data_IF_677122330012
#
_entry.id   IF_677122330012
#
_cell.length_a   1.000
_cell.length_b   1.000
_cell.length_c   1.000
_cell.angle_alpha   90.00
_cell.angle_beta   90.00
_cell.angle_gamma   90.00
#
_symmetry.space_group_name_H-M   'P 1'
#
loop_
_entity.id
_entity.type
_entity.pdbx_description
1 polymer ?
#
# COMPACT_ATOMS: atom_id res chain seq x y z
N UNK A 1 -23.22 -22.73 -25.50
CA UNK A 1 -22.20 -23.77 -25.32
C UNK A 1 -20.81 -23.04 -24.65
N UNK A 2 -20.30 -22.67 -23.53
CA UNK A 2 -19.33 -22.72 -22.74
C UNK A 2 -18.09 -22.85 -23.25
N UNK A 3 -16.85 -22.72 -23.42
CA UNK A 3 -15.62 -23.53 -24.07
C UNK A 3 -15.23 -23.98 -22.99
N UNK A 4 -15.45 -25.20 -22.81
CA UNK A 4 -14.97 -25.88 -21.71
C UNK A 4 -13.19 -26.57 -21.99
N UNK A 5 -12.72 -25.98 -23.04
CA UNK A 5 -11.34 -26.31 -23.43
C UNK A 5 -10.01 -25.57 -22.77
N UNK A 6 -10.29 -24.36 -22.67
CA UNK A 6 -9.17 -23.49 -21.80
C UNK A 6 -9.40 -23.97 -20.63
N UNK A 7 -9.94 -24.76 -19.86
CA UNK A 7 -9.56 -25.48 -18.45
C UNK A 7 -8.68 -26.58 -17.94
N UNK A 8 -9.25 -27.34 -19.42
CA UNK A 8 -8.33 -28.50 -19.29
C UNK A 8 -6.88 -28.46 -19.76
N UNK A 9 -6.27 -27.43 -20.44
CA UNK A 9 -4.90 -26.78 -20.49
C UNK A 9 -4.21 -26.36 -19.39
N UNK A 10 -5.36 -25.90 -18.59
CA UNK A 10 -4.48 -25.31 -17.72
C UNK A 10 -4.49 -26.53 -16.29
N UNK A 11 -4.94 -27.13 -16.48
CA UNK A 11 -5.36 -28.09 -16.04
C UNK A 11 -3.90 -29.26 -16.18
N UNK A 12 -3.68 -29.17 -17.09
CA UNK A 12 -2.33 -29.97 -17.76
C UNK A 12 -1.18 -28.95 -17.76
N UNK A 13 -1.46 -27.58 -18.12
CA UNK A 13 -0.20 -27.07 -17.87
C UNK A 13 0.27 -26.92 -16.34
N UNK A 14 -0.94 -26.65 -15.07
CA UNK A 14 -0.36 -26.87 -14.06
C UNK A 14 -0.05 -28.20 -13.02
N UNK A 15 -0.26 -29.41 -13.72
CA UNK A 15 0.11 -30.67 -13.75
C UNK A 15 1.38 -31.06 -14.30
N UNK A 16 1.92 -30.25 -15.24
CA UNK A 16 3.23 -30.19 -16.05
C UNK A 16 4.18 -29.33 -15.17
N UNK A 17 3.59 -28.33 -14.61
CA UNK A 17 4.38 -27.29 -14.06
C UNK A 17 4.78 -27.27 -12.77
N UNK A 18 4.03 -28.58 -12.20
CA UNK A 18 3.90 -29.10 -10.71
C UNK A 18 5.05 -29.97 -10.85
N UNK A 19 4.85 -30.90 -11.68
CA UNK A 19 5.72 -32.30 -12.43
C UNK A 19 7.32 -31.44 -12.51
N UNK A 20 7.22 -30.31 -13.11
CA UNK A 20 8.56 -29.33 -13.41
C UNK A 20 8.94 -29.18 -11.88
N UNK A 21 8.39 -29.10 -11.03
CA UNK A 21 8.46 -28.10 -10.08
C UNK A 21 9.34 -29.03 -8.73
N UNK A 22 8.33 -30.61 -9.09
CA UNK A 22 9.11 -31.61 -8.41
C UNK A 22 9.83 -32.34 -9.05
N UNK A 23 9.81 -32.66 -10.10
CA UNK A 23 11.10 -33.26 -10.85
C UNK A 23 12.60 -32.47 -10.41
N UNK A 24 12.79 -31.36 -10.26
CA UNK A 24 13.88 -30.61 -10.18
C UNK A 24 14.23 -30.17 -9.06
N UNK A 25 14.20 -31.05 -7.69
CA UNK A 25 14.33 -31.32 -6.34
C UNK A 25 15.72 -31.96 -6.18
N UNK A 26 16.08 -32.61 -7.39
CA UNK A 26 17.17 -33.75 -7.53
C UNK A 26 18.11 -33.43 -8.78
N UNK A 27 18.17 -32.98 -9.24
CA UNK A 27 19.22 -31.98 -10.22
C UNK A 27 18.47 -30.07 -10.43
N UNK A 28 18.96 -28.80 -10.06
CA UNK A 28 18.45 -27.62 -10.53
C UNK A 28 18.51 -27.44 -11.66
N UNK A 29 17.10 -27.88 -13.23
CA UNK A 29 17.26 -27.46 -14.00
C UNK A 29 18.16 -26.03 -14.40
N UNK A 30 18.87 -26.04 -15.83
CA UNK A 30 19.76 -24.53 -15.94
C UNK A 30 18.69 -23.47 -16.42
N UNK A 31 18.99 -22.36 -15.38
CA UNK A 31 17.51 -21.44 -15.73
C UNK A 31 17.81 -20.78 -16.62
N UNK A 32 19.09 -21.22 -17.26
CA UNK A 32 18.48 -20.52 -18.48
C UNK A 32 17.65 -21.28 -20.00
N UNK A 33 17.43 -22.49 -19.42
CA UNK A 33 15.76 -23.23 -20.67
C UNK A 33 14.64 -22.49 -20.38
N UNK A 34 14.94 -22.54 -18.57
CA UNK A 34 13.15 -20.97 -18.52
C UNK A 34 13.25 -19.44 -18.84
N UNK A 35 14.65 -18.97 -18.61
CA UNK A 35 14.83 -17.81 -19.83
C UNK A 35 14.82 -17.55 -20.89
N UNK A 36 14.59 -18.65 -21.71
CA UNK A 36 14.65 -18.76 -23.26
C UNK A 36 12.88 -18.98 -23.56
N UNK A 37 11.99 -19.38 -22.46
CA UNK A 37 10.55 -19.58 -22.70
C UNK A 37 10.06 -17.77 -23.27
N UNK A 38 9.13 -17.07 -24.03
CA UNK A 38 8.60 -15.93 -24.17
C UNK A 38 8.28 -15.64 -22.97
N UNK A 39 8.72 -13.87 -22.59
CA UNK A 39 8.13 -13.65 -21.02
C UNK A 39 6.90 -13.35 -20.92
N UNK A 40 5.90 -13.37 -21.35
CA UNK A 40 4.34 -13.65 -21.40
C UNK A 40 3.69 -14.80 -20.74
N UNK A 41 4.28 -15.96 -21.73
CA UNK A 41 4.11 -17.16 -20.97
C UNK A 41 4.96 -17.56 -19.28
N UNK A 42 6.09 -16.88 -19.10
CA UNK A 42 6.52 -16.73 -17.77
C UNK A 42 6.04 -15.94 -16.98
N UNK A 43 5.70 -14.98 -17.79
CA UNK A 43 4.20 -14.28 -16.48
C UNK A 43 3.01 -15.44 -16.22
N UNK A 44 2.95 -16.05 -17.18
CA UNK A 44 1.35 -16.84 -17.05
C UNK A 44 2.05 -17.58 -15.52
N UNK A 45 2.89 -18.57 -16.18
CA UNK A 45 3.88 -19.35 -14.77
C UNK A 45 3.90 -18.64 -13.44
N UNK A 46 4.92 -17.78 -13.21
CA UNK A 46 4.88 -16.84 -12.11
C UNK A 46 3.37 -16.63 -11.32
N UNK A 47 2.19 -16.21 -12.13
CA UNK A 47 0.97 -16.01 -11.70
C UNK A 47 0.46 -17.59 -11.14
N UNK A 48 0.53 -18.60 -12.09
CA UNK A 48 -0.35 -19.73 -11.47
C UNK A 48 0.83 -20.14 -10.32
N UNK A 49 1.55 -19.67 -10.23
CA UNK A 49 3.11 -20.55 -8.84
C UNK A 49 2.06 -19.53 -7.74
N UNK A 50 2.07 -18.05 -7.61
CA UNK A 50 1.83 -17.03 -7.19
C UNK A 50 -0.09 -17.50 -6.26
N UNK A 51 -0.86 -18.07 -6.97
CA UNK A 51 -2.18 -18.55 -6.38
C UNK A 51 -2.27 -20.01 -6.61
N UNK A 52 -1.34 -20.74 -7.11
CA UNK A 52 -1.20 -22.28 -6.27
C UNK A 52 0.00 -22.43 -4.62
N UNK A 53 0.45 -21.51 -4.71
CA UNK A 53 0.61 -20.76 -3.34
C UNK A 53 0.17 -20.14 -1.91
N UNK A 54 -1.16 -19.69 -2.85
CA UNK A 54 -2.09 -18.75 -1.57
C UNK A 54 -1.08 -17.54 -1.56
N UNK A 55 -0.14 -17.01 -2.22
CA UNK A 55 0.27 -16.10 -2.16
C UNK A 55 -0.08 -14.71 -3.35
N UNK A 56 -1.34 -15.28 -4.24
CA UNK A 56 -2.18 -14.11 -4.63
C UNK A 56 -3.50 -14.13 -4.42
N UNK A 57 -3.74 -12.67 -4.47
CA UNK A 57 -5.00 -12.09 -3.99
C UNK A 57 -5.09 -10.54 -3.68
N UNK A 58 -6.09 -10.11 -3.29
CA UNK A 58 -6.98 -9.07 -3.38
C UNK A 58 -5.91 -8.17 -2.65
N UNK A 59 -5.58 -8.01 -1.59
CA UNK A 59 -4.75 -7.14 -0.80
C UNK A 59 -3.54 -7.79 -0.56
N UNK A 60 -2.33 -7.46 -1.20
CA UNK A 60 -0.93 -7.49 -0.62
C UNK A 60 -0.24 -6.74 -0.12
N UNK A 61 -0.12 -7.22 1.40
CA UNK A 61 0.34 -6.50 2.39
C UNK A 61 1.63 -6.63 2.91
N UNK A 62 2.31 -5.58 3.08
CA UNK A 62 4.07 -5.52 3.04
C UNK A 62 3.56 -5.05 4.50
N UNK A 63 4.06 -6.17 5.71
CA UNK A 63 3.93 -6.03 6.67
C UNK A 63 5.29 -6.23 7.43
N UNK A 64 5.58 -5.55 9.07
CA UNK A 64 6.90 -6.05 9.58
C UNK A 64 7.18 -7.79 9.40
N UNK A 65 6.26 -8.22 9.68
CA UNK A 65 6.74 -9.82 9.18
C UNK A 65 7.04 -9.96 8.26
N UNK A 66 7.02 -9.51 7.00
CA UNK A 66 7.69 -9.17 5.42
C UNK A 66 9.13 -9.06 5.61
N UNK A 67 9.52 -8.32 7.09
CA UNK A 67 11.17 -8.51 7.11
C UNK A 67 11.78 -9.40 7.93
N UNK A 68 10.94 -10.24 8.09
CA UNK A 68 12.02 -10.96 8.95
C UNK A 68 13.22 -11.60 8.18
N UNK A 69 14.47 -10.74 8.03
CA UNK A 69 15.58 -11.21 7.16
C UNK A 69 16.28 -12.29 7.34
N UNK A 70 16.56 -13.39 6.54
CA UNK A 70 17.31 -14.38 6.89
C UNK A 70 18.37 -13.36 6.86
N UNK A 71 19.23 -12.91 8.08
CA UNK A 71 20.54 -12.13 8.15
C UNK A 71 21.74 -11.10 7.40
N UNK A 72 20.99 -11.76 6.42
CA UNK A 72 22.14 -11.26 5.27
C UNK A 72 21.24 -11.60 3.51
N UNK A 73 19.94 -11.62 3.18
CA UNK A 73 19.53 -11.00 2.04
C UNK A 73 18.63 -10.19 2.32
N UNK A 74 18.52 -9.09 1.32
CA UNK A 74 18.06 -7.80 0.78
C UNK A 74 16.10 -8.08 0.47
N UNK A 75 15.94 -9.59 0.95
CA UNK A 75 15.06 -10.41 -0.06
C UNK A 75 13.72 -10.30 1.13
N UNK A 76 12.51 -10.11 0.38
CA UNK A 76 11.64 -10.35 1.34
C UNK A 76 11.24 -11.33 1.10
N UNK A 77 10.18 -11.94 2.64
CA UNK A 77 9.85 -13.38 3.06
C UNK A 77 8.79 -13.90 1.80
N UNK A 78 7.96 -12.63 1.70
CA UNK A 78 6.88 -13.30 0.47
C UNK A 78 7.21 -13.52 -0.81
N UNK A 79 8.69 -13.01 -1.05
CA UNK A 79 8.94 -13.31 -2.38
C UNK A 79 9.50 -15.27 -2.86
N UNK A 80 8.33 -15.48 -3.82
CA UNK A 80 8.87 -17.19 -3.70
C UNK A 80 9.89 -17.74 -4.38
N UNK A 81 10.05 -19.04 -3.88
CA UNK A 81 11.75 -19.68 -4.22
C UNK A 81 11.75 -19.61 -5.64
N UNK A 82 11.16 -19.58 -6.54
CA UNK A 82 11.33 -19.04 -7.55
C UNK A 82 11.87 -17.67 -7.87
N UNK A 83 11.80 -16.43 -7.65
CA UNK A 83 12.28 -15.06 -7.54
C UNK A 83 13.56 -15.25 -6.43
N UNK A 84 13.78 -16.50 -6.31
CA UNK A 84 15.22 -16.22 -5.14
C UNK A 84 16.37 -16.99 -6.21
N UNK A 85 16.26 -17.54 -7.31
CA UNK A 85 16.98 -18.16 -8.32
C UNK A 85 18.15 -17.72 -8.97
N UNK A 86 17.53 -16.05 -9.61
CA UNK A 86 18.45 -14.87 -10.16
C UNK A 86 17.84 -13.66 -9.77
N UNK A 87 18.89 -12.71 -10.57
CA UNK A 87 18.49 -11.57 -10.60
C UNK A 87 17.19 -11.28 -11.37
N UNK A 88 17.42 -11.47 -12.37
CA UNK A 88 16.50 -11.13 -13.67
C UNK A 88 14.97 -11.96 -13.12
N UNK A 89 15.14 -13.44 -12.97
CA UNK A 89 13.68 -14.19 -12.52
C UNK A 89 13.19 -13.45 -11.62
N UNK A 90 13.67 -12.78 -10.40
CA UNK A 90 13.42 -12.20 -9.48
C UNK A 90 12.59 -10.79 -9.91
N UNK A 91 13.10 -10.18 -10.66
CA UNK A 91 12.61 -8.92 -11.46
C UNK A 91 11.41 -9.28 -11.46
N UNK A 92 11.53 -10.37 -12.55
CA UNK A 92 10.14 -10.46 -13.24
C UNK A 92 9.21 -10.92 -12.12
N UNK A 93 9.84 -11.83 -11.31
CA UNK A 93 8.30 -12.38 -10.61
C UNK A 93 7.99 -11.12 -9.29
N UNK A 94 8.87 -10.26 -8.78
CA UNK A 94 8.37 -9.22 -8.17
C UNK A 94 7.63 -8.59 -9.12
N UNK A 95 7.87 -7.78 -10.44
CA UNK A 95 6.83 -6.97 -11.24
C UNK A 95 5.69 -7.78 -11.64
N UNK A 96 5.70 -8.89 -11.39
CA UNK A 96 3.85 -9.69 -11.30
C UNK A 96 2.83 -9.73 -9.96
N UNK A 97 4.14 -9.67 -9.34
CA UNK A 97 3.73 -9.46 -7.54
C UNK A 97 2.47 -8.16 -7.30
N UNK A 98 3.37 -7.53 -7.83
CA UNK A 98 3.16 -5.89 -7.41
C UNK A 98 2.30 -5.57 -8.52
N UNK A 99 2.56 -5.65 -9.84
CA UNK A 99 0.82 -5.41 -10.64
C UNK A 99 -0.09 -6.39 -10.46
N UNK A 100 -0.11 -7.67 -9.79
CA UNK A 100 -1.29 -8.23 -9.41
C UNK A 100 -1.65 -7.62 -8.95
N UNK A 101 -1.22 -7.12 -7.23
CA UNK A 101 -1.77 -6.52 -6.35
C UNK A 101 -2.98 -5.51 -6.81
N UNK A 102 -4.14 -5.99 -5.72
CA UNK A 102 -5.03 -4.47 -6.03
C UNK A 102 -4.55 -3.44 -5.81
N UNK A 103 -4.40 -3.21 -4.14
CA UNK A 103 -3.80 -2.25 -3.43
C UNK A 103 -2.41 -2.83 -2.54
N UNK A 104 -1.18 -2.30 -2.76
CA UNK A 104 0.06 -2.51 -2.04
C UNK A 104 -0.20 -2.03 -0.87
N UNK A 105 -0.41 -2.53 0.40
CA UNK A 105 -0.52 -2.11 1.71
C UNK A 105 0.30 -2.14 2.21
N UNK A 106 1.33 -0.98 3.01
CA UNK A 106 2.34 -0.78 3.31
C UNK A 106 2.14 0.04 4.77
N UNK A 107 3.16 -1.05 5.42
CA UNK A 107 2.81 -0.33 7.15
C UNK A 107 4.35 0.77 7.58
N UNK A 108 4.24 1.94 7.52
CA UNK A 108 4.60 3.06 8.03
C UNK A 108 5.76 3.30 8.87
N UNK A 109 6.05 2.30 9.57
CA UNK A 109 7.97 2.30 10.40
C UNK A 109 8.77 2.86 9.56
N UNK A 110 9.43 3.96 9.71
CA UNK A 110 10.27 4.49 8.80
C UNK A 110 11.06 3.23 8.46
N UNK A 111 11.67 2.47 9.17
CA UNK A 111 12.59 1.62 9.08
C UNK A 111 11.89 0.77 8.17
N UNK A 112 11.11 0.00 8.01
CA UNK A 112 10.19 -0.69 7.36
C UNK A 112 9.90 -0.06 5.57
N UNK A 113 9.79 1.10 5.46
CA UNK A 113 9.70 2.06 4.06
C UNK A 113 11.26 1.74 3.47
N UNK A 114 11.98 2.64 4.44
CA UNK A 114 13.30 2.32 4.40
C UNK A 114 13.89 1.03 3.68
N UNK A 115 13.06 -0.07 4.16
CA UNK A 115 13.95 -1.64 3.43
C UNK A 115 12.73 -1.79 1.85
N UNK A 116 11.86 -1.37 2.40
CA UNK A 116 11.16 -1.04 0.78
C UNK A 116 11.83 -0.70 -0.14
N UNK A 117 12.19 0.83 0.08
CA UNK A 117 12.76 1.40 -0.82
C UNK A 117 14.04 1.12 -1.48
N UNK A 118 15.38 0.45 -0.84
CA UNK A 118 16.32 -0.53 -0.94
C UNK A 118 15.99 -1.65 -1.36
N UNK A 119 15.01 -2.74 -1.24
CA UNK A 119 14.58 -3.56 -1.97
C UNK A 119 14.64 -3.87 -3.08
N UNK A 120 13.48 -2.39 -3.92
CA UNK A 120 13.10 -2.03 -5.02
C UNK A 120 14.33 -1.29 -5.85
N UNK A 121 15.47 -0.96 -5.11
CA UNK A 121 16.41 -0.31 -5.79
C UNK A 121 17.65 -1.03 -6.45
N UNK A 122 17.27 -2.44 -5.44
CA UNK A 122 18.31 -3.75 -6.00
C UNK A 122 17.73 -4.08 -7.67
N UNK A 123 16.86 -3.46 -8.21
CA UNK A 123 16.02 -3.98 -9.69
C UNK A 123 17.27 -2.91 -10.18
N UNK A 124 18.20 -3.61 -11.19
CA UNK A 124 18.99 -2.45 -12.39
C UNK A 124 18.34 -2.31 -13.29
N UNK A 125 18.42 -1.42 -13.82
CA UNK A 125 17.72 -0.82 -15.59
C UNK A 125 16.32 -1.01 -15.57
N UNK A 126 15.54 -0.91 -14.73
CA UNK A 126 13.56 -0.89 -14.29
C UNK A 126 13.88 0.00 -13.20
N UNK A 127 12.71 1.12 -13.34
CA UNK A 127 12.20 1.95 -12.67
C UNK A 127 11.46 0.85 -11.54
N UNK A 128 11.23 -0.17 -10.46
CA UNK A 128 10.73 -1.02 -10.09
C UNK A 128 9.60 -0.13 -9.14
N UNK A 129 9.81 1.31 -8.84
CA UNK A 129 8.83 2.22 -8.16
C UNK A 129 7.31 2.26 -9.04
N UNK A 130 7.64 2.17 -10.67
CA UNK A 130 6.73 2.10 -11.56
C UNK A 130 5.67 1.04 -11.43
N UNK A 131 6.23 -0.54 -10.84
CA UNK A 131 5.22 -0.86 -10.80
C UNK A 131 4.18 -0.97 -9.90
N UNK A 132 4.23 0.06 -8.33
CA UNK A 132 3.08 -0.02 -8.11
C UNK A 132 2.50 1.56 -8.52
N UNK A 133 0.93 0.99 -8.66
CA UNK A 133 -0.19 1.10 -9.37
C UNK A 133 -1.22 2.33 -8.16
N UNK A 134 -1.28 1.07 -7.09
CA UNK A 134 -2.13 1.08 -6.22
C UNK A 134 -1.53 1.12 -4.88
N UNK A 135 -1.60 1.95 -4.14
CA UNK A 135 -0.71 1.90 -2.78
C UNK A 135 -1.77 2.30 -1.62
N UNK A 136 -1.69 1.68 -0.40
CA UNK A 136 -2.29 1.92 0.68
C UNK A 136 -1.45 1.99 1.72
N UNK A 137 -1.86 3.23 2.73
CA UNK A 137 -1.08 3.71 3.95
C UNK A 137 -2.17 3.43 5.08
N UNK A 138 -2.14 2.60 5.90
CA UNK A 138 -3.42 2.14 6.98
C UNK A 138 -3.34 2.88 8.08
N UNK A 139 -1.91 3.55 8.06
CA UNK A 139 -1.63 4.31 9.43
C UNK A 139 -0.84 5.80 8.98
N UNK A 140 -0.81 7.01 8.80
CA UNK A 140 0.03 7.76 8.68
C UNK A 140 0.90 7.80 10.07
N UNK A 141 1.82 7.37 10.04
CA UNK A 141 2.88 6.91 11.80
C UNK A 141 3.07 8.84 11.75
N UNK A 142 2.96 9.54 13.01
CA UNK A 142 3.53 10.18 13.49
C UNK A 142 4.80 10.68 13.52
N UNK A 143 4.92 11.94 12.58
CA UNK A 143 6.51 12.31 12.46
C UNK A 143 7.22 12.89 13.77
N UNK A 144 8.28 11.96 14.57
CA UNK A 144 9.05 13.04 15.49
C UNK A 144 9.90 13.56 14.34
N UNK A 145 9.50 15.04 13.86
CA UNK A 145 10.20 15.81 13.05
C UNK A 145 11.76 16.28 13.45
N UNK A 146 12.00 15.88 14.93
CA UNK A 146 13.08 16.27 15.51
C UNK A 146 14.24 14.59 15.18
N UNK A 147 13.73 13.65 14.50
CA UNK A 147 14.35 12.12 14.00
C UNK A 147 14.43 12.47 12.56
N UNK A 148 13.31 13.05 12.28
CA UNK A 148 13.16 13.31 10.11
C UNK A 148 13.60 14.11 10.02
N UNK A 149 13.94 14.40 8.79
CA UNK A 149 13.80 15.76 8.20
C UNK A 149 12.82 16.03 6.79
N UNK A 150 12.10 14.55 6.43
CA UNK A 150 11.42 14.20 5.82
C UNK A 150 10.32 12.69 6.00
N UNK A 151 8.92 12.84 5.69
CA UNK A 151 8.36 11.72 6.03
C UNK A 151 8.94 10.76 4.77
N UNK A 152 9.34 9.75 5.63
CA UNK A 152 9.42 8.23 4.70
C UNK A 152 8.63 8.15 3.92
N UNK A 153 7.43 7.61 4.38
CA UNK A 153 6.02 7.35 3.81
C UNK A 153 6.07 8.24 2.41
N UNK A 154 5.46 9.50 2.84
CA UNK A 154 5.70 10.14 1.78
C UNK A 154 6.70 10.26 0.43
N UNK A 155 7.97 10.19 1.03
CA UNK A 155 9.05 10.11 -0.14
C UNK A 155 9.05 8.78 -0.81
N UNK A 156 8.46 7.43 -0.16
CA UNK A 156 7.85 6.91 -1.30
C UNK A 156 7.07 6.79 -2.24
N UNK A 157 6.23 7.35 -1.55
CA UNK A 157 4.94 7.74 -2.41
C UNK A 157 5.46 8.57 -3.77
N UNK A 158 6.28 9.05 -3.72
CA UNK A 158 6.87 10.21 -4.71
C UNK A 158 7.38 9.48 -5.75
N UNK A 159 8.38 8.42 -5.14
CA UNK A 159 9.03 7.47 -6.35
C UNK A 159 7.84 6.35 -6.94
N UNK A 160 7.06 6.04 -6.68
CA UNK A 160 5.85 5.50 -7.24
C UNK A 160 5.31 6.46 -8.53
N UNK A 161 6.23 6.97 -9.69
CA UNK A 161 5.41 7.70 -10.72
C UNK A 161 4.46 7.43 -11.46
N UNK A 162 3.94 5.95 -11.57
CA UNK A 162 2.65 5.14 -12.23
C UNK A 162 1.71 4.96 -11.01
N UNK A 163 1.85 5.59 -9.90
CA UNK A 163 0.71 5.42 -8.88
C UNK A 163 -0.86 6.08 -9.05
N UNK A 164 -1.41 5.48 -9.62
CA UNK A 164 -3.00 5.79 -10.15
C UNK A 164 -4.15 6.02 -8.53
N UNK A 165 -3.75 4.78 -7.85
CA UNK A 165 -4.14 5.17 -6.34
C UNK A 165 -3.68 5.27 -5.53
N UNK A 166 -4.36 5.96 -4.09
CA UNK A 166 -3.77 6.90 -2.69
C UNK A 166 -4.09 6.63 -2.01
N UNK A 167 -4.88 5.64 -0.93
CA UNK A 167 -5.14 5.53 0.36
C UNK A 167 -4.18 5.99 1.33
N UNK A 168 -4.95 6.77 2.34
CA UNK A 168 -4.30 7.86 3.37
C UNK A 168 -5.11 7.30 4.62
N UNK A 169 -4.56 6.83 5.75
CA UNK A 169 -5.84 6.85 6.78
C UNK A 169 -4.58 7.70 7.92
N UNK A 170 -5.45 8.66 8.60
CA UNK A 170 -4.90 9.48 9.96
C UNK A 170 -5.25 9.00 10.87
N UNK A 171 -4.15 9.33 12.01
CA UNK A 171 -4.87 9.05 13.08
C UNK A 171 -5.52 10.20 13.74
N UNK A 172 -6.55 10.04 14.42
CA UNK A 172 -7.19 11.51 14.80
C UNK A 172 -6.62 12.50 15.89
N UNK A 173 -5.24 12.09 16.68
CA UNK A 173 -4.73 12.54 17.58
C UNK A 173 -3.18 13.47 16.48
N UNK A 174 -3.54 12.94 15.24
CA UNK A 174 -2.60 14.09 14.57
C UNK A 174 -3.22 14.66 13.28
N UNK A 175 -4.87 14.98 13.31
CA UNK A 175 -5.96 15.99 12.77
C UNK A 175 -6.19 16.77 13.67
N UNK A 176 -6.15 16.59 15.45
CA UNK A 176 -5.80 17.68 15.64
C UNK A 176 -4.87 17.76 17.08
N UNK A 177 -5.13 19.15 17.71
CA UNK A 177 -4.32 19.98 18.62
C UNK A 177 -4.79 19.89 20.10
N UNK A 178 -4.06 20.47 20.97
CA UNK A 178 -4.56 20.81 22.39
C UNK A 178 -5.40 22.04 22.03
N UNK A 179 -6.05 22.43 22.87
CA UNK A 179 -6.85 24.09 22.81
C UNK A 179 -6.37 24.58 23.91
N UNK A 180 -5.10 25.54 23.57
CA UNK A 180 -4.19 26.07 24.73
C UNK A 180 -5.10 27.34 25.09
N UNK A 181 -6.25 27.37 25.62
CA UNK A 181 -7.09 28.09 26.10
C UNK A 181 -7.99 27.62 27.33
N UNK A 182 -8.10 26.01 27.32
CA UNK A 182 -8.79 25.32 27.49
C UNK A 182 -7.81 24.43 29.04
N UNK A 183 -8.51 24.46 30.20
CA UNK A 183 -7.73 24.00 31.62
C UNK A 183 -7.56 22.11 31.32
N UNK A 184 -8.64 22.07 30.65
CA UNK A 184 -8.04 20.23 30.65
C UNK A 184 -8.48 20.03 29.16
N UNK A 185 -7.21 19.51 28.76
CA UNK A 185 -6.94 19.34 26.97
C UNK A 185 -7.86 18.95 26.31
N UNK A 186 -8.38 19.92 25.85
CA UNK A 186 -9.97 19.63 24.66
C UNK A 186 -9.17 19.56 23.60
N UNK A 187 -9.02 18.74 22.91
CA UNK A 187 -8.74 18.46 21.16
C UNK A 187 -9.69 19.53 20.76
N UNK A 188 -9.04 20.67 19.66
CA UNK A 188 -9.53 21.20 18.47
C UNK A 188 -8.89 20.80 17.41
N UNK A 189 -9.48 21.08 16.05
CA UNK A 189 -8.94 20.67 14.69
C UNK A 189 -8.00 21.50 14.85
N UNK A 190 -6.65 20.53 14.00
CA UNK A 190 -5.37 21.08 13.80
C UNK A 190 -5.71 22.44 12.38
N UNK A 191 -4.76 23.35 12.03
CA UNK A 191 -5.32 23.78 10.97
C UNK A 191 -4.73 23.30 9.93
N UNK A 192 -5.36 23.16 9.01
CA UNK A 192 -5.24 22.63 7.30
C UNK A 192 -3.83 22.70 6.77
N UNK A 193 -3.20 24.05 7.13
CA UNK A 193 -1.85 24.25 6.84
C UNK A 193 -0.52 23.51 7.33
N UNK A 194 -0.96 23.49 8.83
CA UNK A 194 0.38 22.83 9.96
C UNK A 194 -0.07 20.86 9.88
N UNK A 195 -1.69 20.69 9.22
CA UNK A 195 -1.75 18.86 9.19
C UNK A 195 -0.94 19.23 8.04
N UNK A 196 -0.90 19.30 6.92
CA UNK A 196 -0.32 19.35 5.36
C UNK A 196 1.30 19.15 5.63
N UNK A 197 1.87 20.57 6.25
CA UNK A 197 3.33 20.55 6.76
C UNK A 197 3.72 19.39 7.62
N UNK A 198 2.67 18.80 8.55
CA UNK A 198 2.79 17.96 9.59
C UNK A 198 3.68 16.80 9.02
N UNK A 199 2.43 16.03 8.08
CA UNK A 199 2.87 15.11 7.47
C UNK A 199 3.74 15.33 6.05
N UNK A 200 4.10 16.52 5.42
CA UNK A 200 4.39 16.47 4.52
C UNK A 200 3.41 16.44 3.14
N UNK A 201 2.48 16.23 3.15
CA UNK A 201 1.77 15.99 1.99
C UNK A 201 1.38 16.97 0.76
N UNK A 202 1.94 18.51 0.64
CA UNK A 202 2.11 19.04 -0.43
C UNK A 202 2.70 18.48 -1.49
N UNK A 203 3.84 17.23 -1.29
CA UNK A 203 4.51 16.34 -2.23
C UNK A 203 3.48 15.19 -2.80
N UNK A 204 2.30 15.17 -2.49
CA UNK A 204 1.09 14.28 -3.28
C UNK A 204 1.29 14.90 -4.45
N UNK A 205 0.97 15.69 -5.14
CA UNK A 205 1.14 16.58 -5.90
C UNK A 205 2.34 16.28 -6.78
N UNK A 206 3.36 15.53 -6.75
CA UNK A 206 4.54 15.55 -7.87
C UNK A 206 3.41 13.99 -8.29
N UNK A 207 2.58 13.02 -7.89
CA UNK A 207 1.87 12.02 -8.58
C UNK A 207 1.13 12.22 -9.64
N UNK A 208 1.70 12.56 -10.77
CA UNK A 208 1.13 13.00 -12.31
C UNK A 208 0.05 11.75 -12.51
N UNK A 209 0.44 10.18 -12.42
CA UNK A 209 -0.78 9.53 -12.86
C UNK A 209 -1.93 9.31 -11.73
N UNK A 210 -1.44 10.35 -11.03
CA UNK A 210 -3.09 9.64 -9.54
C UNK A 210 -4.35 10.04 -10.00
N UNK A 211 -4.96 9.16 -10.17
CA UNK A 211 -6.68 9.40 -10.43
C UNK A 211 -7.65 9.23 -8.91
N UNK A 212 -7.22 8.31 -8.55
CA UNK A 212 -7.95 8.24 -7.07
C UNK A 212 -6.76 8.84 -5.51
N UNK A 213 -7.87 9.36 -5.11
CA UNK A 213 -7.05 9.61 -3.54
C UNK A 213 -8.28 9.28 -2.68
N UNK A 214 -7.80 8.30 -1.69
CA UNK A 214 -8.88 8.04 -0.38
C UNK A 214 -8.21 8.28 0.63
N UNK A 215 -9.61 8.92 1.86
CA UNK A 215 -9.06 9.66 3.04
C UNK A 215 -9.57 9.11 3.98
N UNK A 216 -9.25 8.16 5.03
CA UNK A 216 -9.40 7.87 5.88
C UNK A 216 -9.00 8.40 7.70
N UNK A 217 -10.11 8.42 8.58
CA UNK A 217 -9.58 8.62 9.87
C UNK A 217 -10.21 7.46 10.63
N UNK A 218 -8.27 7.20 11.59
CA UNK A 218 -8.95 6.61 12.73
C UNK A 218 -8.32 6.98 14.00
N UNK A 219 -9.70 6.91 14.94
CA UNK A 219 -9.06 6.77 16.85
C UNK A 219 -8.46 5.91 17.09
N UNK A 220 -7.39 7.34 18.44
CA UNK A 220 -6.85 6.17 18.96
C UNK A 220 -7.17 5.22 19.70
N UNK A 221 -7.69 4.00 18.86
CA UNK A 221 -7.98 3.05 20.00
C UNK A 221 -7.03 2.19 20.30
N UNK A 222 -6.61 1.66 21.94
CA UNK A 222 -5.76 0.57 22.25
C UNK A 222 -5.47 -0.80 20.79
N UNK A 223 -4.32 -0.74 20.88
CA UNK A 223 -3.71 -1.88 19.77
C UNK A 223 -4.37 -3.13 19.85
N UNK A 224 -5.60 -3.41 19.21
CA UNK A 224 -5.87 -4.52 19.11
C UNK A 224 -5.50 -5.27 18.14
N UNK A 225 -5.01 -6.65 18.39
CA UNK A 225 -3.30 -7.80 18.15
C UNK A 225 -3.62 -8.15 16.93
N UNK A 226 -5.23 -7.52 16.16
CA UNK A 226 -5.51 -8.14 15.08
C UNK A 226 -6.05 -6.94 14.05
N UNK A 227 -5.01 -5.81 13.52
CA UNK A 227 -5.34 -5.29 12.36
C UNK A 227 -5.09 -5.98 11.22
N UNK A 228 -6.32 -6.70 11.39
CA UNK A 228 -6.93 -7.34 9.62
C UNK A 228 -7.07 -5.93 9.14
N UNK A 229 -6.82 -5.08 8.14
CA UNK A 229 -7.49 -4.03 7.68
C UNK A 229 -8.80 -4.52 7.36
N UNK A 230 -9.43 -3.66 8.52
CA UNK A 230 -10.93 -3.56 8.62
C UNK A 230 -11.25 -3.74 10.14
N UNK A 231 -12.28 -2.55 10.40
CA UNK A 231 -12.50 -1.42 11.91
C UNK A 231 -11.45 -1.48 12.97
N UNK A 232 -11.95 -0.36 13.24
CA UNK A 232 -11.21 0.42 15.08
C UNK A 232 -12.30 0.95 15.31
N UNK A 233 -12.70 1.09 16.29
CA UNK A 233 -13.96 1.16 17.40
C UNK A 233 -13.89 2.65 17.87
N UNK A 234 -15.17 3.22 17.44
CA UNK A 234 -16.33 3.79 18.29
C UNK A 234 -15.73 3.98 19.83
N UNK A 235 -15.51 4.93 20.50
CA UNK A 235 -15.39 4.93 21.70
C UNK A 235 -16.38 5.74 22.46
N UNK A 236 -17.51 5.15 23.61
CA UNK A 236 -18.53 5.16 24.30
C UNK A 236 -18.38 6.64 24.75
N UNK A 237 -17.33 7.43 24.62
CA UNK A 237 -17.25 8.89 25.02
C UNK A 237 -17.68 9.95 24.52
N UNK A 238 -18.44 11.17 24.79
CA UNK A 238 -18.62 12.10 24.79
C UNK A 238 -17.49 13.18 23.85
N UNK A 239 -16.25 13.22 24.00
CA UNK A 239 -15.11 13.74 24.07
C UNK A 239 -14.65 12.96 22.10
N UNK A 240 -15.07 11.04 22.22
CA UNK A 240 -14.54 10.85 20.80
C UNK A 240 -15.27 11.10 19.62
N UNK A 241 -16.90 11.52 20.09
CA UNK A 241 -17.52 12.03 19.20
C UNK A 241 -16.68 13.19 18.25
N UNK A 242 -16.60 14.13 19.33
CA UNK A 242 -16.07 16.00 19.10
C UNK A 242 -15.03 15.49 17.89
N UNK A 243 -13.80 14.23 18.43
CA UNK A 243 -12.57 14.02 18.00
C UNK A 243 -12.95 13.90 16.13
N UNK A 244 -13.96 12.81 16.28
CA UNK A 244 -14.32 12.39 14.82
C UNK A 244 -14.81 13.09 14.35
N UNK A 245 -15.66 14.24 14.40
CA UNK A 245 -16.16 15.15 13.60
C UNK A 245 -14.97 16.43 13.05
N UNK A 246 -13.78 16.71 14.10
CA UNK A 246 -12.76 17.49 14.04
C UNK A 246 -11.84 16.71 12.96
N UNK A 247 -11.74 15.50 12.70
CA UNK A 247 -10.94 14.86 12.27
C UNK A 247 -11.48 14.73 10.67
N UNK A 248 -12.70 14.38 10.88
CA UNK A 248 -13.43 14.65 9.11
C UNK A 248 -13.47 15.75 8.80
N UNK A 249 -13.34 16.67 9.22
CA UNK A 249 -13.66 18.25 9.12
C UNK A 249 -12.15 18.68 8.32
N UNK A 250 -10.97 18.22 8.99
CA UNK A 250 -10.03 18.03 8.48
C UNK A 250 -9.41 17.45 7.27
N UNK A 251 -10.01 16.33 6.84
CA UNK A 251 -9.97 15.50 6.27
C UNK A 251 -10.85 16.11 4.66
N UNK A 252 -11.81 16.73 4.96
CA UNK A 252 -12.41 17.12 4.11
C UNK A 252 -11.72 18.72 3.49
N UNK A 253 -10.96 19.22 4.27
CA UNK A 253 -10.46 20.45 3.70
C UNK A 253 -9.62 19.49 3.23
N UNK A 254 -8.64 18.77 3.41
CA UNK A 254 -7.08 18.76 2.82
C UNK A 254 -7.68 17.92 1.44
N UNK A 255 -8.69 16.99 1.79
CA UNK A 255 -9.29 17.00 0.17
C UNK A 255 -9.78 17.82 -0.91
N UNK A 256 -10.60 18.79 -0.48
CA UNK A 256 -11.49 20.28 -1.29
C UNK A 256 -9.33 21.00 -1.87
N UNK A 257 -8.84 20.85 -0.66
CA UNK A 257 -7.36 21.22 -1.24
C UNK A 257 -6.73 20.54 -2.56
N UNK A 258 -6.59 19.46 -2.12
CA UNK A 258 -6.37 18.13 -2.84
C UNK A 258 -6.38 18.40 -4.59
N UNK A 259 -8.36 18.38 -4.46
CA UNK A 259 -9.16 18.28 -5.57
C UNK A 259 -8.80 19.88 -6.23
N UNK A 260 -8.26 21.12 -5.52
CA UNK A 260 -8.45 21.96 -6.33
C UNK A 260 -7.01 21.86 -7.17
N UNK A 261 -6.08 21.56 -6.08
CA UNK A 261 -4.33 21.60 -6.48
C UNK A 261 -4.28 21.09 -7.94
N UNK A 262 -4.73 19.59 -7.58
CA UNK A 262 -4.70 18.72 -8.81
C UNK A 262 -5.50 19.19 -10.18
N UNK A 263 -6.42 19.82 -10.42
CA UNK A 263 -7.25 20.90 -10.99
C UNK A 263 -6.36 22.05 -11.62
N UNK A 264 -5.60 22.49 -10.78
CA UNK A 264 -4.54 23.91 -11.19
C UNK A 264 -3.47 22.97 -12.16
N UNK A 265 -2.97 22.09 -11.89
CA UNK A 265 -2.68 20.85 -12.65
C UNK A 265 -3.11 20.42 -14.18
N UNK A 266 -4.45 20.80 -14.49
CA UNK A 266 -5.34 20.02 -15.41
C UNK A 266 -5.20 18.52 -15.21
N UNK A 267 -4.90 18.12 -13.84
CA UNK A 267 -4.90 16.74 -13.79
C UNK A 267 -6.89 16.21 -12.82
N UNK A 268 -7.14 15.41 -12.99
CA UNK A 268 -8.23 14.91 -12.72
C UNK A 268 -8.47 14.16 -11.37
N UNK A 269 -8.47 14.13 -10.41
CA UNK A 269 -8.48 13.18 -9.25
C UNK A 269 -9.92 12.85 -8.48
N UNK A 270 -10.31 12.39 -8.37
CA UNK A 270 -11.50 11.59 -7.73
C UNK A 270 -11.30 11.58 -6.17
N UNK A 271 -11.90 11.97 -5.10
CA UNK A 271 -11.11 11.98 -3.60
C UNK A 271 -12.22 11.72 -2.81
N UNK A 272 -11.83 10.46 -2.24
CA UNK A 272 -13.13 9.75 -1.25
C UNK A 272 -12.34 9.90 0.23
N UNK A 273 -13.89 10.24 0.91
CA UNK A 273 -13.60 10.35 2.28
C UNK A 273 -14.26 9.18 2.81
N UNK A 274 -13.86 8.03 3.67
CA UNK A 274 -14.41 7.36 4.69
C UNK A 274 -14.90 8.16 6.36
N UNK A 275 -16.51 8.34 6.21
CA UNK A 275 -16.88 8.17 7.46
C UNK A 275 -17.51 6.81 8.02
N UNK A 276 -16.91 6.50 9.44
CA UNK A 276 -17.22 5.25 10.23
C UNK A 276 -18.02 6.22 11.21
N UNK A 277 -18.85 5.03 11.25
CA UNK A 277 -20.31 5.37 12.38
C UNK A 277 -20.45 3.91 13.10
N UNK A 278 -19.99 3.47 13.91
CA UNK A 278 -19.71 1.80 14.92
C UNK A 278 -19.00 1.07 13.71
N UNK A 279 -19.83 -0.09 13.56
CA UNK A 279 -18.94 -0.78 12.52
C UNK A 279 -19.51 -0.51 10.94
N UNK A 280 -19.99 0.39 10.66
CA UNK A 280 -20.42 0.83 9.28
C UNK A 280 -19.62 1.67 9.20
N UNK A 281 -19.13 0.88 7.80
CA UNK A 281 -18.06 1.91 6.57
C UNK A 281 -18.57 2.52 5.89
N UNK A 282 -18.43 4.02 5.15
CA UNK A 282 -19.10 4.74 4.56
C UNK A 282 -18.36 5.36 3.41
N UNK A 283 -18.04 4.92 2.36
CA UNK A 283 -17.21 5.69 1.42
C UNK A 283 -17.97 6.55 0.31
N UNK A 284 -18.27 8.15 0.62
CA UNK A 284 -18.82 8.95 0.00
C UNK A 284 -18.23 9.48 -0.43
N UNK A 285 -18.22 10.04 -1.94
CA UNK A 285 -17.79 11.50 -2.45
C UNK A 285 -17.92 12.30 -1.53
N UNK A 286 -16.61 13.50 -1.52
CA UNK A 286 -16.52 14.49 -0.73
C UNK A 286 -17.72 15.49 -0.72
N UNK A 287 -18.61 15.40 -1.76
CA UNK A 287 -19.47 16.57 -1.84
C UNK A 287 -21.03 16.21 -1.31
N UNK A 288 -20.90 14.46 -0.84
CA UNK A 288 -22.20 13.80 -0.34
C UNK A 288 -22.16 14.05 1.41
N UNK A 289 -20.74 13.81 1.62
CA UNK A 289 -20.74 13.95 3.09
C UNK A 289 -20.84 14.92 4.12
#
# INVERSE_FOLDING_TARGET
>A
MQPQSSLDNLKGLHTALNKVVKYHALDPPDPSRFLGIPRELRDLIYKEHLIATNKWGEDFCLNEKSRLLDRGTMLPHFLPSIGRVNRQVRSEVTEVILRACSDMVVQTEGSYIEFIIKWLETYENVNSFDWIKRLCVPTMYHMNRDMYKHNPTMHFIMRCSKLRRLSLTFHASATTIGDPNTPIHRMTRRPLNEFMDYYDLHHILGCECLEELRLDGILPSKPSKRVEIFSVYTPIHRNARRNDEDTLETLVQFGRWAKDSFAKKRQTVVVHIQKRRGHFVWWGDMETL
#
